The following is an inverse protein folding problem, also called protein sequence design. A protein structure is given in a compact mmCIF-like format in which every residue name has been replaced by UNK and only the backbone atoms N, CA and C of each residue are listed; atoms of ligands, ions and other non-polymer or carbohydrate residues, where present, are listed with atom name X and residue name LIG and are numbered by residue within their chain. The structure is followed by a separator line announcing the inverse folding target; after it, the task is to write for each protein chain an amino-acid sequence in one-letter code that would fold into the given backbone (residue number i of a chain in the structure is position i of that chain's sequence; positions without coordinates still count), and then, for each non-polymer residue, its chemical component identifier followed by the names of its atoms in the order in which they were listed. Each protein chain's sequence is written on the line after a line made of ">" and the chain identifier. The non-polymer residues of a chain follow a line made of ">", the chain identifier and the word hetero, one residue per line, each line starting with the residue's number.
data_IF_309652589902
#
_entry.id   IF_309652589902
#
_cell.length_a   1.000
_cell.length_b   1.000
_cell.length_c   1.000
_cell.angle_alpha   90.00
_cell.angle_beta   90.00
_cell.angle_gamma   90.00
#
_symmetry.space_group_name_H-M   'P 1'
#
loop_
_entity.id
_entity.type
_entity.pdbx_description
1 polymer ?
#
# COMPACT_ATOMS: atom_id res chain seq x y z
N UNK A 1 14.12 0.78 -33.79
CA UNK A 1 13.57 0.11 -32.81
C UNK A 1 12.22 1.31 -32.01
N UNK A 2 12.03 0.13 -32.19
CA UNK A 2 10.35 0.96 -31.61
C UNK A 2 10.25 1.14 -29.93
N UNK A 3 10.33 2.08 -29.56
CA UNK A 3 10.08 2.88 -28.11
C UNK A 3 9.04 2.39 -27.40
N UNK A 4 9.22 1.48 -26.93
CA UNK A 4 7.84 1.45 -25.72
C UNK A 4 7.88 2.55 -24.94
N UNK A 5 6.93 3.77 -25.05
CA UNK A 5 6.76 5.17 -24.24
C UNK A 5 5.57 4.46 -23.47
N UNK A 6 5.88 5.00 -21.61
CA UNK A 6 5.03 4.92 -20.37
C UNK A 6 3.77 5.31 -21.33
N UNK A 7 2.64 4.51 -21.15
CA UNK A 7 1.00 4.98 -21.45
C UNK A 7 0.77 5.85 -20.84
N UNK A 8 1.15 6.13 -19.73
CA UNK A 8 0.56 7.26 -18.37
C UNK A 8 1.22 8.59 -19.05
N UNK A 9 2.65 8.72 -19.14
CA UNK A 9 3.21 10.38 -19.48
C UNK A 9 3.61 10.28 -20.86
N UNK A 10 3.85 9.15 -21.62
CA UNK A 10 4.32 9.39 -23.00
C UNK A 10 5.50 10.41 -22.97
N UNK A 11 6.51 10.07 -22.23
CA UNK A 11 7.76 10.82 -22.08
C UNK A 11 8.97 9.84 -22.22
N UNK A 12 8.37 9.01 -21.21
CA UNK A 12 9.82 8.28 -20.49
C UNK A 12 9.69 6.59 -21.24
N UNK A 13 10.43 5.54 -21.42
CA UNK A 13 10.76 4.60 -21.86
C UNK A 13 9.53 3.71 -21.05
N UNK A 14 8.86 2.46 -21.22
CA UNK A 14 7.96 1.75 -20.12
C UNK A 14 9.06 0.70 -19.79
N UNK A 15 8.37 0.07 -18.72
CA UNK A 15 9.72 -0.90 -18.33
C UNK A 15 9.04 -2.32 -19.29
N UNK A 16 10.31 -3.30 -19.31
CA UNK A 16 10.23 -4.57 -19.86
C UNK A 16 8.75 -5.16 -19.38
N UNK A 17 8.25 -5.69 -18.29
CA UNK A 17 6.95 -6.30 -17.58
C UNK A 17 5.76 -5.20 -17.71
N UNK A 18 6.22 -4.10 -18.07
CA UNK A 18 4.80 -3.15 -17.73
C UNK A 18 4.37 -2.16 -18.72
N UNK A 19 3.71 -1.55 -19.15
CA UNK A 19 2.99 -0.14 -19.81
C UNK A 19 3.49 1.36 -19.33
N UNK A 20 3.91 1.55 -17.95
CA UNK A 20 4.58 2.00 -17.41
C UNK A 20 5.98 2.03 -17.15
N UNK A 21 6.50 3.50 -17.00
CA UNK A 21 8.05 4.09 -16.91
C UNK A 21 8.00 3.83 -15.00
N UNK A 22 9.42 3.71 -14.57
CA UNK A 22 9.80 3.57 -13.03
C UNK A 22 8.69 4.45 -12.35
N UNK A 23 9.06 6.11 -13.15
CA UNK A 23 8.25 6.93 -11.66
C UNK A 23 6.55 6.74 -11.70
N UNK A 24 6.29 6.71 -13.06
CA UNK A 24 4.75 6.37 -12.95
C UNK A 24 4.57 4.96 -12.10
N UNK A 25 5.05 3.62 -12.34
CA UNK A 25 5.00 2.72 -11.20
C UNK A 25 4.94 3.04 -9.89
N UNK A 26 5.78 3.92 -9.21
CA UNK A 26 6.26 3.83 -7.96
C UNK A 26 5.04 4.95 -7.73
N UNK A 27 4.65 5.78 -8.32
CA UNK A 27 3.28 6.66 -8.19
C UNK A 27 1.81 6.35 -8.02
N UNK A 28 1.85 5.47 -8.91
CA UNK A 28 0.70 4.36 -8.83
C UNK A 28 0.56 3.23 -7.52
N UNK A 29 1.82 3.14 -7.04
CA UNK A 29 1.99 1.66 -5.60
C UNK A 29 2.02 2.51 -4.68
N UNK A 30 2.87 3.90 -4.42
CA UNK A 30 2.50 4.90 -3.02
C UNK A 30 1.46 4.91 -2.37
N UNK A 31 0.29 5.14 -2.78
CA UNK A 31 -1.13 5.11 -2.13
C UNK A 31 -1.05 3.82 -1.89
N UNK A 32 -1.15 2.75 -2.28
CA UNK A 32 -1.43 1.36 -1.52
C UNK A 32 -0.44 1.00 -0.67
N UNK A 33 0.85 1.50 -0.17
CA UNK A 33 1.79 1.58 0.67
C UNK A 33 1.41 2.08 1.93
N UNK A 34 0.65 3.48 1.53
CA UNK A 34 0.06 3.90 2.88
C UNK A 34 -1.19 3.33 3.23
N UNK A 35 -1.93 2.71 2.78
CA UNK A 35 -3.55 2.05 2.69
C UNK A 35 -2.62 0.82 3.84
N UNK A 36 -2.04 -0.26 3.42
CA UNK A 36 -1.70 -0.86 4.00
C UNK A 36 -1.02 -0.62 5.53
N UNK A 37 0.00 0.85 5.71
CA UNK A 37 0.32 0.75 6.76
C UNK A 37 -0.96 1.30 7.79
N UNK A 38 -2.00 2.26 7.29
CA UNK A 38 -3.40 2.33 8.00
C UNK A 38 -4.14 0.78 8.67
N UNK A 39 -4.07 -0.07 7.90
CA UNK A 39 -4.77 -1.39 8.03
C UNK A 39 -4.16 -1.76 8.69
N UNK A 40 -3.11 -2.10 8.82
CA UNK A 40 -2.21 -2.70 9.99
C UNK A 40 -2.23 -1.62 11.26
N UNK A 41 -2.00 -0.62 11.10
CA UNK A 41 -1.95 0.47 12.91
C UNK A 41 -3.62 0.34 12.95
N UNK A 42 -5.03 -0.08 12.09
CA UNK A 42 -5.95 -0.15 12.62
C UNK A 42 -6.06 -0.71 13.19
N UNK A 43 -5.60 -2.32 13.03
CA UNK A 43 -5.79 -3.83 13.53
C UNK A 43 -5.29 -3.47 15.17
N UNK A 44 -3.83 -3.19 15.18
CA UNK A 44 -2.64 -3.17 16.10
C UNK A 44 -3.86 -2.12 17.18
N UNK A 45 -4.67 -1.44 16.43
CA UNK A 45 -4.91 0.00 17.96
C UNK A 45 -6.28 -1.12 18.22
N UNK A 46 -7.19 -1.89 17.47
CA UNK A 46 -7.98 -3.03 17.73
C UNK A 46 -7.95 -4.17 18.52
N UNK A 47 -6.81 -4.58 19.18
CA UNK A 47 -6.16 -5.65 19.71
C UNK A 47 -5.79 -4.78 20.88
N UNK A 48 -5.42 -3.28 21.25
CA UNK A 48 -5.29 -2.65 22.79
C UNK A 48 -6.73 -2.45 23.44
N UNK A 49 -7.61 -2.42 22.22
CA UNK A 49 -9.01 -1.81 23.37
C UNK A 49 -9.70 -3.15 23.75
N UNK A 50 -9.40 -4.53 23.22
CA UNK A 50 -9.82 -5.59 24.13
C UNK A 50 -9.09 -5.89 24.98
N UNK A 51 -8.02 -5.78 25.45
CA UNK A 51 -7.42 -6.08 26.76
C UNK A 51 -7.88 -5.20 27.87
N UNK A 52 -9.10 -5.00 28.02
CA UNK A 52 -10.15 -4.20 29.16
C UNK A 52 -10.94 -5.07 29.62
N UNK A 53 -11.45 -6.18 29.82
CA UNK A 53 -12.33 -7.01 31.19
C UNK A 53 -11.16 -7.78 31.62
N UNK A 54 -10.50 -7.69 32.87
CA UNK A 54 -10.41 -8.59 33.79
C UNK A 54 -11.28 -9.46 34.44
N UNK A 55 -11.84 -10.45 34.36
CA UNK A 55 -13.13 -10.77 35.11
C UNK A 55 -12.34 -10.72 36.53
N UNK A 56 -13.30 -10.03 37.41
CA UNK A 56 -13.31 -9.78 38.61
C UNK A 56 -13.89 -10.85 39.03
N UNK A 57 -12.97 -12.65 39.90
CA UNK A 57 -13.12 -13.21 40.36
C UNK A 57 -14.57 -13.19 41.37
N UNK A 58 -15.55 -14.14 41.36
CA UNK A 58 -16.63 -14.37 41.88
C UNK A 58 -16.32 -15.15 42.83
N UNK A 59 -16.27 -15.24 43.97
CA UNK A 59 -16.44 -15.89 45.49
C UNK A 59 -15.14 -16.60 45.91
#
# INVERSE_FOLDING_TARGET
>A
MTVNLCVQCNQNESMRQTDLCEECLIQNFKPLISLSDKIRSFHANNEKSALHEEPKGAA
#
